data_IF_934640111996
#
_entry.id   IF_934640111996
#
_cell.length_a   1.000
_cell.length_b   1.000
_cell.length_c   1.000
_cell.angle_alpha   90.00
_cell.angle_beta   90.00
_cell.angle_gamma   90.00
#
_symmetry.space_group_name_H-M   'P 1'
#
loop_
_entity.id
_entity.type
_entity.pdbx_description
1 polymer ?
#
# COMPACT_ATOMS: atom_id res chain seq x y z
N UNK A 1 -24.26 3.98 0.94
CA UNK A 1 -24.86 3.24 0.15
C UNK A 1 -23.00 2.95 -0.39
N UNK A 2 -23.32 1.39 -0.63
CA UNK A 2 -21.68 1.29 -1.02
C UNK A 2 -21.23 1.73 -2.28
N UNK A 3 -20.11 2.44 -2.42
CA UNK A 3 -19.65 2.34 -3.88
C UNK A 3 -18.71 1.72 -4.06
N UNK A 4 -18.78 0.94 -5.51
CA UNK A 4 -17.91 0.37 -6.56
C UNK A 4 -16.85 1.50 -7.00
N UNK A 5 -15.86 0.38 -7.36
CA UNK A 5 -14.53 0.97 -8.37
C UNK A 5 -14.26 -0.63 -9.16
N UNK A 6 -14.55 0.18 -10.53
CA UNK A 6 -13.90 -1.03 -11.17
C UNK A 6 -12.47 -1.07 -11.29
N UNK A 7 -11.48 -2.61 -11.51
CA UNK A 7 -10.15 -3.03 -11.43
C UNK A 7 -9.44 -2.35 -11.92
N UNK A 8 -9.48 -1.96 -13.04
CA UNK A 8 -8.68 -1.27 -13.87
C UNK A 8 -8.72 0.14 -13.39
N UNK A 9 -9.57 1.73 -12.88
CA UNK A 9 -9.51 2.21 -12.09
C UNK A 9 -8.86 2.49 -11.15
N UNK A 10 -8.67 1.00 -10.31
CA UNK A 10 -8.55 1.35 -9.01
C UNK A 10 -6.99 0.83 -8.85
N UNK A 11 -6.67 0.03 -10.02
CA UNK A 11 -5.05 -0.46 -10.24
C UNK A 11 -4.28 1.17 -11.07
N UNK A 12 -4.92 2.17 -11.26
CA UNK A 12 -4.19 3.18 -11.92
C UNK A 12 -4.21 4.13 -10.95
N UNK A 13 -5.06 3.91 -9.56
CA UNK A 13 -4.92 4.70 -8.68
C UNK A 13 -4.15 3.87 -7.47
N UNK A 14 -3.92 3.03 -6.86
CA UNK A 14 -3.50 2.43 -6.00
C UNK A 14 -2.93 1.18 -6.75
N UNK A 15 -2.27 1.04 -8.02
CA UNK A 15 -1.88 -0.49 -8.07
C UNK A 15 -2.73 -1.21 -8.05
N UNK A 16 -1.99 -2.59 -8.45
CA UNK A 16 -3.09 -3.81 -8.57
C UNK A 16 -2.86 -4.48 -6.96
N UNK A 17 -4.24 -5.26 -7.20
CA UNK A 17 -4.60 -6.17 -6.32
C UNK A 17 -4.74 -7.59 -6.36
N UNK A 18 -5.51 -8.14 -5.16
CA UNK A 18 -5.67 -9.71 -5.20
C UNK A 18 -5.93 -10.12 -6.42
N UNK A 19 -5.11 -11.14 -7.16
CA UNK A 19 -5.48 -11.51 -8.40
C UNK A 19 -5.64 -11.00 -10.13
N UNK A 20 -4.85 -9.71 -9.65
CA UNK A 20 -4.21 -8.98 -10.54
C UNK A 20 -3.19 -9.39 -11.11
N UNK A 21 -2.68 -9.31 -12.24
CA UNK A 21 -1.31 -9.72 -12.87
C UNK A 21 -0.22 -8.42 -13.65
N UNK A 22 0.61 -8.66 -13.28
CA UNK A 22 1.77 -7.41 -14.20
C UNK A 22 2.95 -8.14 -15.14
N UNK A 23 2.86 -8.05 -16.12
CA UNK A 23 4.38 -8.61 -16.78
C UNK A 23 5.48 -7.73 -15.97
N UNK A 24 6.61 -8.47 -16.13
CA UNK A 24 7.47 -8.12 -15.36
C UNK A 24 8.51 -7.74 -16.88
N UNK A 25 8.37 -6.59 -16.29
CA UNK A 25 9.39 -5.50 -18.25
C UNK A 25 8.76 -6.15 -19.40
N UNK A 26 10.02 -6.20 -20.54
CA UNK A 26 9.27 -7.48 -21.67
C UNK A 26 9.77 -8.79 -21.83
N UNK A 27 9.33 -9.02 -20.58
CA UNK A 27 9.86 -10.96 -20.75
C UNK A 27 8.70 -11.14 -20.73
N UNK A 28 8.33 -12.58 -20.92
CA UNK A 28 7.09 -13.35 -20.87
C UNK A 28 6.70 -14.02 -19.46
N UNK A 29 7.31 -13.22 -18.49
CA UNK A 29 6.92 -13.84 -16.92
C UNK A 29 5.78 -12.55 -16.71
N UNK A 30 4.83 -13.10 -15.73
CA UNK A 30 4.07 -12.52 -15.14
C UNK A 30 3.94 -13.35 -13.85
N UNK A 31 3.58 -12.13 -13.18
CA UNK A 31 3.19 -12.33 -11.65
C UNK A 31 1.55 -11.93 -11.67
N UNK A 32 1.43 -12.38 -10.04
CA UNK A 32 -0.56 -12.23 -10.06
C UNK A 32 0.37 -11.81 -8.05
N UNK A 33 -0.61 -10.96 -8.07
CA UNK A 33 -1.15 -10.19 -6.42
C UNK A 33 -1.64 -11.40 -5.61
N UNK A 34 -0.72 -12.85 -4.89
CA UNK A 34 -1.39 -13.62 -3.79
C UNK A 34 -2.63 -12.87 -3.21
N UNK A 35 -1.92 -11.40 -2.30
CA UNK A 35 -2.22 -11.20 -1.06
C UNK A 35 -2.69 -9.69 -1.06
N UNK A 36 -3.13 -8.60 -0.68
CA UNK A 36 -3.78 -7.76 -0.46
C UNK A 36 -3.81 -7.22 1.03
N UNK A 37 -2.87 -6.34 1.48
CA UNK A 37 -2.75 -6.03 3.24
C UNK A 37 -4.08 -5.15 3.37
N UNK A 38 -4.59 -4.41 1.92
CA UNK A 38 -4.83 -3.21 2.48
C UNK A 38 -7.17 -3.73 2.88
N UNK A 39 -7.37 -2.57 3.54
CA UNK A 39 -8.54 -2.80 3.36
C UNK A 39 -9.38 -1.52 2.19
N UNK A 40 -10.09 -1.64 1.75
CA UNK A 40 -11.05 -1.55 0.34
C UNK A 40 -11.49 -0.06 0.75
N UNK A 41 -10.99 0.77 0.33
CA UNK A 41 -11.37 2.73 0.90
C UNK A 41 -10.50 3.38 1.63
N UNK A 42 -9.92 2.29 2.14
CA UNK A 42 -9.02 3.17 3.25
C UNK A 42 -7.42 3.26 3.10
N UNK A 43 -7.12 3.28 1.88
CA UNK A 43 -6.03 2.96 0.89
C UNK A 43 -5.02 4.40 1.30
N UNK A 44 -3.58 4.05 1.62
CA UNK A 44 -2.91 5.40 2.19
C UNK A 44 -2.61 5.73 0.84
N UNK A 45 -2.63 7.27 0.67
CA UNK A 45 -2.53 8.33 -0.35
C UNK A 45 -2.09 9.88 0.17
N UNK A 46 -1.05 9.89 -0.17
CA UNK A 46 -0.17 11.14 -0.19
C UNK A 46 -1.02 12.53 -0.97
N UNK A 47 -0.91 13.77 -0.64
CA UNK A 47 -1.49 14.29 -2.05
C UNK A 47 -2.99 15.59 -1.75
N UNK A 48 -2.47 16.61 -2.06
CA UNK A 48 -3.53 17.48 -1.94
C UNK A 48 -5.21 17.00 -2.09
N UNK A 49 -5.71 17.19 -0.48
CA UNK A 49 -7.19 16.65 -0.34
C UNK A 49 -7.04 15.37 -0.48
N UNK A 50 -5.91 14.38 0.11
CA UNK A 50 -6.15 12.87 0.10
C UNK A 50 -6.25 12.88 1.77
N UNK A 51 -5.58 11.12 1.70
CA UNK A 51 -5.80 10.27 2.76
C UNK A 51 -4.92 10.72 4.19
N UNK A 52 -3.43 10.67 3.85
CA UNK A 52 -2.26 11.28 4.46
C UNK A 52 -2.43 12.91 4.64
N UNK A 53 -2.96 13.16 6.20
CA UNK A 53 -3.49 14.96 6.53
C UNK A 53 -3.33 14.44 7.79
N UNK A 54 -3.39 15.40 8.36
CA UNK A 54 -3.19 15.59 10.18
C UNK A 54 -4.96 15.42 10.83
N UNK A 55 -4.72 14.15 11.57
CA UNK A 55 -6.59 14.03 12.53
C UNK A 55 -7.37 12.81 11.43
N UNK A 56 -6.54 12.49 10.17
CA UNK A 56 -7.08 11.41 8.85
C UNK A 56 -6.18 10.03 8.83
N UNK A 57 -5.64 10.30 7.86
CA UNK A 57 -4.54 8.96 8.02
C UNK A 57 -3.09 8.95 8.24
N UNK A 58 -2.97 10.52 8.67
CA UNK A 58 -1.49 10.63 9.86
C UNK A 58 -2.05 10.86 10.96
N UNK A 59 -1.55 9.87 11.78
CA UNK A 59 -1.51 9.77 13.31
C UNK A 59 -1.16 10.97 13.72
N UNK A 60 -1.84 11.20 14.76
CA UNK A 60 -0.86 12.85 15.79
C UNK A 60 0.36 12.44 16.93
N UNK A 61 0.43 10.60 17.06
CA UNK A 61 1.67 9.94 17.60
C UNK A 61 2.29 10.68 17.71
N UNK A 62 3.75 11.03 18.09
CA UNK A 62 5.19 11.01 17.67
C UNK A 62 5.81 10.32 17.33
N UNK A 63 6.60 10.60 16.57
CA UNK A 63 7.84 9.34 16.40
C UNK A 63 8.74 8.48 18.11
N UNK A 64 8.85 8.80 18.51
CA UNK A 64 9.02 8.56 20.08
C UNK A 64 8.18 7.33 20.71
N UNK A 65 6.67 8.11 20.07
CA UNK A 65 5.29 7.40 20.71
C UNK A 65 4.77 6.57 19.84
N UNK A 66 5.21 6.09 18.64
CA UNK A 66 5.58 4.68 17.32
C UNK A 66 5.38 5.23 16.01
N UNK A 67 5.31 6.25 15.76
CA UNK A 67 5.49 6.40 14.33
C UNK A 67 6.39 6.09 13.99
N UNK A 68 6.18 5.60 12.26
CA UNK A 68 7.64 5.42 11.43
C UNK A 68 8.18 6.50 11.02
N UNK A 69 9.30 6.41 10.77
CA UNK A 69 9.61 7.65 9.93
C UNK A 69 9.80 7.86 8.55
N UNK A 70 9.21 6.76 7.61
CA UNK A 70 9.07 6.78 6.55
C UNK A 70 8.23 5.43 6.07
N UNK A 71 6.72 5.70 5.39
CA UNK A 71 6.30 4.73 4.97
C UNK A 71 6.35 4.74 3.56
N UNK A 72 6.42 3.65 2.54
CA UNK A 72 6.05 3.25 0.93
C UNK A 72 4.44 2.53 1.10
N UNK A 73 4.15 3.53 0.93
CA UNK A 73 2.91 2.92 0.21
C UNK A 73 1.95 2.49 -0.95
N UNK A 74 1.30 1.54 -0.51
CA UNK A 74 0.48 0.67 -1.94
C UNK A 74 1.57 -0.09 -2.91
N UNK A 75 2.94 -0.68 -2.12
CA UNK A 75 3.83 -1.20 -3.17
C UNK A 75 3.36 -2.91 -3.58
N UNK A 76 3.73 -3.27 -4.10
CA UNK A 76 3.58 -4.13 -4.97
C UNK A 76 5.13 -5.39 -4.94
N UNK A 77 5.08 -5.83 -3.96
CA UNK A 77 6.21 -6.25 -3.20
C UNK A 77 6.25 -8.23 -3.93
N UNK A 78 7.50 -7.47 -4.80
CA UNK A 78 7.95 -9.39 -5.34
C UNK A 78 9.45 -9.99 -4.49
N UNK A 79 9.40 -11.30 -3.74
CA UNK A 79 10.29 -11.54 -3.02
C UNK A 79 10.22 -13.34 -2.47
N UNK A 80 10.88 -13.56 -2.27
CA UNK A 80 11.20 -14.98 -2.41
C UNK A 80 9.74 -15.65 -1.59
N UNK A 81 9.35 -15.12 -0.16
CA UNK A 81 8.04 -15.60 0.50
C UNK A 81 6.62 -15.57 -0.25
N UNK A 82 6.57 -14.51 -1.06
CA UNK A 82 5.06 -14.23 -2.15
C UNK A 82 5.34 -13.04 -3.00
N UNK A 83 4.47 -12.77 -3.25
CA UNK A 83 4.04 -11.75 -4.57
C UNK A 83 2.81 -10.35 -3.92
N UNK A 84 2.74 -9.94 -2.93
CA UNK A 84 1.69 -9.43 -2.21
C UNK A 84 1.92 -7.42 -2.20
N UNK A 85 -0.04 -7.09 -1.98
CA UNK A 85 0.50 -5.79 -1.95
C UNK A 85 0.17 -5.23 -0.66
N UNK A 86 1.06 -4.40 -0.53
CA UNK A 86 1.38 -4.15 1.05
C UNK A 86 1.54 -2.46 1.54
N UNK A 87 1.56 -1.93 2.54
CA UNK A 87 2.74 -0.28 2.80
C UNK A 87 3.91 -1.19 3.70
N UNK A 88 5.10 -0.57 3.43
CA UNK A 88 6.18 -0.81 4.14
C UNK A 88 6.36 0.58 4.73
N UNK A 89 6.42 0.44 6.52
CA UNK A 89 7.02 0.90 7.11
C UNK A 89 8.35 1.13 7.49
N UNK A 90 9.05 1.78 7.77
CA UNK A 90 10.34 2.21 7.70
C UNK A 90 11.13 2.63 9.26
N UNK A 91 11.28 2.32 9.72
CA UNK A 91 11.94 3.20 11.23
C UNK A 91 13.77 2.89 11.70
N UNK A 92 14.11 4.11 12.06
CA UNK A 92 16.15 3.84 12.31
C UNK A 92 16.65 2.90 11.14
N UNK A 93 16.23 2.93 9.74
CA UNK A 93 16.69 2.68 8.67
C UNK A 93 16.23 1.12 8.48
N UNK A 94 15.68 0.53 9.02
CA UNK A 94 14.98 -0.63 8.78
C UNK A 94 13.92 -0.80 8.81
N UNK A 95 13.20 -1.76 8.02
CA UNK A 95 11.75 -2.60 8.13
C UNK A 95 11.21 -2.81 9.39
N UNK A 96 10.05 -2.43 9.58
CA UNK A 96 9.71 -2.50 11.09
C UNK A 96 8.28 -3.15 11.22
N UNK A 97 7.76 -2.76 9.00
CA UNK A 97 6.11 -3.72 9.50
C UNK A 97 5.98 -3.68 7.75
N UNK A 98 5.24 -4.86 7.64
CA UNK A 98 4.98 -4.95 6.34
C UNK A 98 3.34 -5.25 6.09
N UNK A 99 2.36 -4.24 5.67
CA UNK A 99 1.17 -4.81 6.28
C UNK A 99 -0.05 -3.58 5.58
N UNK A 100 -0.76 -2.97 6.18
CA UNK A 100 -1.67 -1.62 6.54
C UNK A 100 -1.17 -0.76 7.17
N UNK A 101 -0.91 0.24 6.72
CA UNK A 101 -0.34 1.73 6.98
C UNK A 101 -1.59 2.59 7.47
N UNK A 102 -1.52 3.93 8.35
CA UNK A 102 -2.59 4.84 8.25
C UNK A 102 -2.34 5.54 9.85
N UNK A 103 -3.30 6.21 9.89
CA UNK A 103 -3.66 6.34 11.27
C UNK A 103 -5.00 5.44 12.40
#
# INVERSE_FOLDING_TARGET
>A
MAYEINRAEYAAMYGPTTGDKVRLADTDLIIEVEKDFTTYGEEVKFGGGKVIRDGMGQSQITRHGGAVDTVVTNALILDYWGIVKADIGIKDGKIVAIGKAGN
#
